data_IF_599337859655
#
_entry.id   IF_599337859655
#
_cell.length_a   1.000
_cell.length_b   1.000
_cell.length_c   1.000
_cell.angle_alpha   90.00
_cell.angle_beta   90.00
_cell.angle_gamma   90.00
#
_symmetry.space_group_name_H-M   'P 1'
#
loop_
_entity.id
_entity.type
_entity.pdbx_description
1 polymer ?
#
# COMPACT_ATOMS: atom_id res chain seq x y z
N UNK A 1 -11.58 46.39 -18.77
CA UNK A 1 -11.41 44.86 -19.24
C UNK A 1 -10.15 44.64 -19.80
N UNK A 2 -9.77 43.49 -19.12
CA UNK A 2 -8.07 43.15 -19.30
C UNK A 2 -8.58 41.63 -20.44
N UNK A 3 -8.02 41.50 -21.27
CA UNK A 3 -8.10 40.26 -21.71
C UNK A 3 -6.73 39.58 -21.66
N UNK A 4 -6.78 38.61 -21.08
CA UNK A 4 -5.82 37.16 -21.13
C UNK A 4 -6.19 36.47 -21.81
N UNK A 5 -4.57 35.82 -22.76
CA UNK A 5 -4.32 35.60 -23.81
C UNK A 5 -4.60 33.95 -24.19
N UNK A 6 -5.68 33.28 -24.30
CA UNK A 6 -5.38 31.99 -24.13
C UNK A 6 -4.57 31.33 -25.13
N UNK A 7 -3.78 30.71 -24.57
CA UNK A 7 -2.88 29.26 -25.72
C UNK A 7 -3.17 28.10 -24.65
N UNK A 8 -3.78 27.13 -25.71
CA UNK A 8 -4.12 26.47 -25.34
C UNK A 8 -4.61 25.91 -26.51
N UNK A 9 -4.20 24.92 -27.95
CA UNK A 9 -4.45 24.40 -28.98
C UNK A 9 -3.64 22.91 -28.66
N UNK A 10 -4.47 22.05 -28.43
CA UNK A 10 -4.13 20.68 -28.61
C UNK A 10 -4.06 19.89 -27.24
N UNK A 11 -4.36 18.38 -27.16
CA UNK A 11 -4.76 17.81 -26.15
C UNK A 11 -3.29 17.53 -25.13
N UNK A 12 -3.74 17.55 -24.00
CA UNK A 12 -2.75 17.21 -23.01
C UNK A 12 -2.41 16.38 -23.19
N UNK A 13 -1.15 15.65 -22.90
CA UNK A 13 -0.54 14.19 -23.07
C UNK A 13 0.95 13.94 -21.67
N UNK A 14 1.47 12.96 -21.67
CA UNK A 14 2.51 12.63 -20.87
C UNK A 14 3.76 13.26 -20.99
N UNK A 15 3.99 14.00 -22.30
CA UNK A 15 5.39 15.14 -22.73
C UNK A 15 5.08 16.36 -22.59
N UNK A 16 3.49 16.84 -22.26
CA UNK A 16 3.37 18.07 -21.75
C UNK A 16 3.76 18.38 -20.55
N UNK A 17 3.54 17.47 -19.99
CA UNK A 17 3.57 17.53 -18.44
C UNK A 17 4.87 17.34 -17.86
N UNK A 18 5.89 17.30 -18.63
CA UNK A 18 7.19 17.15 -17.83
C UNK A 18 8.22 18.70 -18.19
N UNK A 19 7.79 19.40 -18.94
CA UNK A 19 8.28 20.77 -19.53
C UNK A 19 8.18 21.75 -18.07
N UNK A 20 7.22 21.46 -16.69
CA UNK A 20 6.92 22.40 -16.10
C UNK A 20 8.47 22.60 -14.56
N UNK A 21 8.95 21.67 -14.48
CA UNK A 21 9.85 21.51 -13.57
C UNK A 21 11.17 21.47 -13.52
N UNK A 22 12.35 22.06 -14.28
CA UNK A 22 13.53 21.73 -14.36
C UNK A 22 13.87 22.38 -13.68
N UNK A 23 13.95 22.29 -11.95
CA UNK A 23 14.70 22.17 -11.36
C UNK A 23 14.85 21.16 -10.04
N UNK A 24 15.68 20.59 -10.21
CA UNK A 24 15.86 19.10 -8.92
C UNK A 24 14.32 18.69 -8.38
N UNK A 25 14.61 17.37 -9.55
CA UNK A 25 13.79 16.02 -9.18
C UNK A 25 14.01 14.73 -9.49
N UNK A 26 14.95 14.21 -8.67
CA UNK A 26 14.82 12.89 -8.71
C UNK A 26 13.82 11.96 -8.81
N UNK A 27 13.65 10.96 -9.89
CA UNK A 27 12.56 10.50 -10.29
C UNK A 27 11.64 10.47 -9.11
N UNK A 28 10.76 9.49 -9.75
CA UNK A 28 9.58 8.59 -8.44
C UNK A 28 10.13 7.86 -7.92
N UNK A 29 10.01 7.73 -6.10
CA UNK A 29 10.28 7.38 -5.37
C UNK A 29 9.24 6.09 -5.06
N UNK A 30 9.81 4.99 -5.61
CA UNK A 30 8.74 3.47 -5.55
C UNK A 30 9.62 2.92 -3.96
N UNK A 31 8.90 2.13 -3.76
CA UNK A 31 9.40 1.11 -2.21
C UNK A 31 11.12 0.45 -3.03
N UNK A 32 10.90 0.07 -3.93
CA UNK A 32 12.13 -0.15 -4.57
C UNK A 32 13.32 0.38 -4.95
N UNK A 33 12.93 1.68 -4.98
CA UNK A 33 13.85 3.31 -5.52
C UNK A 33 14.30 3.52 -3.96
N UNK A 34 13.79 3.57 -2.74
CA UNK A 34 13.89 3.74 -1.20
C UNK A 34 14.74 2.72 -0.71
N UNK A 35 14.78 1.48 -1.12
CA UNK A 35 16.18 0.98 -0.52
C UNK A 35 16.96 0.87 -0.74
N UNK A 36 17.10 1.55 -2.59
CA UNK A 36 18.51 1.55 -2.91
C UNK A 36 19.65 2.69 -2.31
N UNK A 37 18.15 3.72 -2.31
CA UNK A 37 18.94 5.18 -1.85
C UNK A 37 19.52 5.02 -0.18
N UNK A 38 18.79 4.19 0.82
CA UNK A 38 19.18 3.95 2.03
C UNK A 38 20.51 3.20 2.02
N UNK A 39 20.64 1.83 1.23
CA UNK A 39 22.07 1.49 1.04
C UNK A 39 23.48 2.34 0.74
N UNK A 40 22.79 3.57 -0.23
CA UNK A 40 24.38 4.50 -0.35
C UNK A 40 24.67 5.72 0.48
N UNK A 41 23.66 5.81 1.26
CA UNK A 41 24.15 6.64 2.50
C UNK A 41 25.41 6.19 3.51
N UNK A 42 25.45 4.71 3.84
CA UNK A 42 26.56 4.14 4.80
C UNK A 42 28.17 3.97 4.45
N UNK A 43 27.96 4.20 2.94
CA UNK A 43 29.80 4.47 2.35
C UNK A 43 29.68 5.53 1.25
N UNK A 44 30.65 6.66 2.30
CA UNK A 44 31.51 7.91 2.00
C UNK A 44 32.87 7.49 2.37
N UNK A 45 33.58 6.77 2.15
CA UNK A 45 35.28 7.84 1.97
C UNK A 45 35.69 6.95 0.82
N UNK A 46 36.22 7.87 0.19
CA UNK A 46 37.60 8.35 -0.51
C UNK A 46 37.88 7.59 -1.94
N UNK A 47 38.12 7.35 -3.10
CA UNK A 47 38.80 7.26 -3.76
C UNK A 47 38.38 7.40 -5.74
N UNK A 48 39.60 8.11 -6.22
CA UNK A 48 39.36 8.91 -7.49
C UNK A 48 39.63 7.34 -8.48
N UNK A 49 39.44 7.32 -9.34
CA UNK A 49 39.84 7.02 -10.85
C UNK A 49 39.08 7.00 -12.33
N UNK A 50 39.17 6.90 -13.28
CA UNK A 50 38.69 7.19 -14.25
C UNK A 50 37.62 6.23 -15.58
N UNK A 51 36.79 6.84 -16.55
CA UNK A 51 35.58 6.18 -16.83
C UNK A 51 36.10 5.19 -17.99
N UNK A 52 34.84 4.21 -18.27
CA UNK A 52 35.25 3.05 -18.25
C UNK A 52 33.57 2.03 -19.32
N UNK A 53 33.66 1.93 -20.27
CA UNK A 53 32.18 2.33 -21.55
C UNK A 53 31.45 1.27 -21.39
N UNK A 54 29.67 1.65 -21.47
CA UNK A 54 28.80 0.77 -21.85
C UNK A 54 29.03 -0.69 -20.85
N UNK A 55 28.47 -1.32 -20.11
CA UNK A 55 27.82 -2.04 -19.95
C UNK A 55 26.55 -2.24 -19.32
N UNK A 56 25.56 -2.34 -20.65
CA UNK A 56 24.17 -2.72 -20.40
C UNK A 56 23.53 -3.42 -19.53
N UNK A 57 23.15 -2.63 -18.14
CA UNK A 57 22.59 -4.16 -17.27
C UNK A 57 21.91 -4.03 -17.25
N UNK A 58 21.67 -5.65 -17.85
CA UNK A 58 20.51 -6.20 -17.72
C UNK A 58 19.70 -6.94 -15.98
N UNK A 59 18.99 -5.73 -16.12
CA UNK A 59 18.86 -6.04 -14.60
C UNK A 59 18.09 -7.39 -14.30
N UNK A 60 18.48 -8.53 -13.84
CA UNK A 60 18.38 -9.44 -13.48
C UNK A 60 17.21 -9.33 -12.31
N UNK A 61 16.07 -8.98 -12.21
CA UNK A 61 15.32 -9.05 -11.28
C UNK A 61 15.01 -10.25 -10.79
N UNK A 62 15.72 -10.85 -9.46
CA UNK A 62 15.48 -12.12 -8.61
C UNK A 62 14.17 -12.01 -8.17
N UNK A 63 13.23 -12.90 -8.11
CA UNK A 63 12.09 -12.94 -7.08
C UNK A 63 12.98 -13.35 -6.05
N UNK A 64 12.66 -12.63 -4.84
CA UNK A 64 12.63 -12.47 -3.39
C UNK A 64 11.97 -13.62 -3.02
N UNK A 65 11.54 -14.42 -2.63
CA UNK A 65 10.57 -15.61 -1.76
C UNK A 65 10.66 -15.32 0.07
N UNK A 66 9.53 -15.01 0.30
CA UNK A 66 9.57 -14.96 2.02
C UNK A 66 8.70 -15.88 1.85
N UNK A 67 9.52 -16.74 3.15
CA UNK A 67 8.58 -17.65 4.00
C UNK A 67 7.38 -17.28 4.94
N UNK A 68 6.13 -17.34 4.23
CA UNK A 68 5.22 -17.09 5.34
C UNK A 68 5.05 -17.30 6.91
N UNK A 69 5.17 -16.38 8.13
CA UNK A 69 5.02 -16.88 9.23
C UNK A 69 3.94 -17.74 9.90
N UNK A 70 3.99 -18.26 10.93
CA UNK A 70 2.61 -19.17 11.36
C UNK A 70 1.57 -17.72 11.48
N UNK A 71 0.50 -18.62 11.20
CA UNK A 71 -0.85 -17.82 11.07
C UNK A 71 -1.82 -18.52 12.42
N UNK A 72 -1.54 -18.01 13.63
CA UNK A 72 -1.70 -18.61 14.88
C UNK A 72 -3.10 -18.49 15.14
N UNK A 73 -4.17 -16.98 14.49
CA UNK A 73 -5.28 -17.52 14.61
C UNK A 73 -6.09 -17.04 13.52
N UNK A 74 -5.96 -18.17 12.63
CA UNK A 74 -6.34 -17.76 10.98
C UNK A 74 -7.99 -17.97 10.85
N UNK A 75 -8.48 -17.04 10.33
CA UNK A 75 -10.04 -16.86 9.93
C UNK A 75 -10.14 -17.29 8.27
N UNK A 76 -11.39 -17.92 7.65
CA UNK A 76 -11.61 -17.62 6.24
C UNK A 76 -12.07 -16.36 5.47
N UNK A 77 -12.25 -16.38 3.95
CA UNK A 77 -13.02 -15.73 3.55
C UNK A 77 -14.54 -15.33 3.85
N UNK A 78 -14.99 -13.97 4.68
CA UNK A 78 -16.29 -13.81 5.19
C UNK A 78 -16.29 -13.66 6.16
N UNK A 79 -15.50 -14.19 7.04
CA UNK A 79 -15.75 -14.70 8.62
C UNK A 79 -15.15 -12.76 8.95
N UNK A 80 -15.65 -12.88 10.29
CA UNK A 80 -15.15 -11.55 11.19
C UNK A 80 -15.34 -12.00 12.57
N UNK A 81 -14.27 -11.63 13.01
CA UNK A 81 -14.07 -11.53 14.45
C UNK A 81 -13.69 -10.17 14.92
N UNK A 82 -13.79 -10.22 16.45
CA UNK A 82 -14.13 -8.93 17.40
C UNK A 82 -11.85 -8.97 17.50
N UNK A 83 -11.54 -8.30 17.17
CA UNK A 83 -10.15 -8.05 17.80
C UNK A 83 -9.86 -6.83 18.70
N UNK A 84 -10.78 -6.85 19.91
CA UNK A 84 -10.67 -6.35 21.51
C UNK A 84 -10.46 -7.79 22.12
N UNK A 85 -9.66 -7.38 23.11
CA UNK A 85 -9.60 -8.89 23.70
C UNK A 85 -9.84 -8.19 25.61
N UNK A 86 -10.98 -8.27 25.90
CA UNK A 86 -11.14 -7.85 27.79
C UNK A 86 -10.89 -6.72 27.54
N UNK A 87 -10.14 -5.54 26.54
CA UNK A 87 -10.17 -3.96 27.11
C UNK A 87 -9.66 -3.49 25.81
N UNK A 88 -9.92 -2.08 26.10
CA UNK A 88 -9.79 -1.22 25.05
C UNK A 88 -8.57 -1.29 24.27
N UNK A 89 -8.96 -1.55 23.18
CA UNK A 89 -7.87 -1.42 21.87
C UNK A 89 -7.04 0.13 21.96
N UNK A 90 -5.89 -0.28 22.11
CA UNK A 90 -4.60 0.70 21.95
C UNK A 90 -4.17 0.90 20.75
N UNK A 91 -3.59 -0.09 20.41
CA UNK A 91 -2.97 -0.30 19.11
C UNK A 91 -2.66 -1.81 18.13
N UNK A 92 -3.01 -1.46 17.41
CA UNK A 92 -2.39 -2.65 16.44
C UNK A 92 -1.58 -2.10 15.21
N UNK A 93 -1.17 -3.95 14.77
CA UNK A 93 -0.33 -3.71 13.91
C UNK A 93 -0.34 -4.70 12.41
N UNK A 94 -1.73 -4.22 11.15
CA UNK A 94 -1.82 -5.24 10.12
C UNK A 94 -0.46 -5.51 9.68
N UNK A 95 -0.25 -6.57 9.56
CA UNK A 95 0.89 -6.99 8.75
C UNK A 95 0.70 -7.76 7.75
N UNK A 96 1.72 -7.35 6.38
CA UNK A 96 0.82 -8.02 5.11
C UNK A 96 2.46 -8.56 4.50
N UNK A 97 2.21 -9.85 4.02
CA UNK A 97 2.90 -10.28 3.30
C UNK A 97 2.34 -10.99 2.22
N UNK A 98 3.16 -11.52 1.17
CA UNK A 98 2.75 -12.27 -0.09
C UNK A 98 3.79 -12.48 -1.21
N UNK A 99 3.83 -13.58 -2.08
CA UNK A 99 5.23 -13.85 -3.28
C UNK A 99 4.90 -13.64 -4.45
N UNK A 100 5.55 -13.15 -5.58
CA UNK A 100 5.16 -13.28 -6.61
C UNK A 100 5.98 -14.02 -7.37
N UNK A 101 5.17 -14.59 -9.01
CA UNK A 101 5.83 -15.19 -9.86
C UNK A 101 6.58 -14.74 -11.01
N UNK A 102 5.41 -13.41 -10.74
CA UNK A 102 6.60 -12.44 -11.70
C UNK A 102 7.17 -11.40 -11.44
N UNK A 103 8.07 -11.59 -11.37
CA UNK A 103 9.21 -10.38 -10.92
C UNK A 103 8.92 -8.87 -11.36
N UNK A 104 7.87 -8.78 -12.13
CA UNK A 104 7.35 -6.94 -12.81
C UNK A 104 6.28 -6.89 -11.45
N UNK A 105 5.72 -7.75 -11.19
CA UNK A 105 4.82 -7.64 -10.02
C UNK A 105 5.60 -7.00 -8.48
N UNK A 106 5.13 -5.32 -9.12
CA UNK A 106 5.47 -4.33 -7.81
C UNK A 106 4.08 -4.28 -7.04
N UNK A 107 3.86 -4.64 -5.68
CA UNK A 107 2.69 -4.75 -5.03
C UNK A 107 2.83 -3.89 -3.87
N UNK A 108 1.72 -3.12 -3.54
CA UNK A 108 2.04 -2.23 -2.63
C UNK A 108 0.45 -2.21 -1.67
N UNK A 109 0.93 -2.24 -0.63
CA UNK A 109 -0.33 -1.78 0.29
C UNK A 109 -0.66 -0.50 0.71
N UNK A 110 -2.06 -0.48 0.72
CA UNK A 110 -2.55 0.73 0.97
C UNK A 110 -4.28 0.61 1.87
N UNK A 111 -4.06 1.68 2.49
CA UNK A 111 -5.42 1.59 3.73
C UNK A 111 -6.00 2.87 3.51
N UNK A 112 -7.60 3.14 3.70
CA UNK A 112 -8.14 3.60 3.61
C UNK A 112 -8.93 4.13 4.97
N UNK A 113 -9.00 5.50 5.02
CA UNK A 113 -9.51 5.71 6.57
C UNK A 113 -11.33 6.26 6.33
N UNK A 114 -11.95 5.33 6.53
CA UNK A 114 -13.13 5.26 5.81
C UNK A 114 -14.60 5.86 7.13
N UNK A 115 -15.50 6.76 7.02
CA UNK A 115 -16.83 6.94 7.53
C UNK A 115 -17.91 5.83 7.46
N UNK A 116 -19.08 6.01 8.42
CA UNK A 116 -20.13 4.97 8.30
C UNK A 116 -20.62 5.08 6.74
N UNK A 117 -20.12 5.91 5.86
CA UNK A 117 -21.28 5.79 4.85
C UNK A 117 -19.91 5.09 3.44
N UNK A 118 -18.72 4.78 4.15
CA UNK A 118 -17.79 4.26 3.58
C UNK A 118 -16.83 4.79 2.29
N UNK A 119 -16.87 6.26 2.58
CA UNK A 119 -16.06 7.51 1.84
C UNK A 119 -14.89 7.68 2.94
N UNK A 120 -13.78 8.11 2.65
CA UNK A 120 -13.03 8.72 3.25
C UNK A 120 -13.39 9.65 4.27
N UNK A 121 -12.79 10.23 4.87
CA UNK A 121 -13.17 11.47 5.72
C UNK A 121 -12.60 13.13 5.13
N UNK A 122 -11.79 12.87 4.12
CA UNK A 122 -10.86 13.70 3.43
C UNK A 122 -10.03 13.15 2.55
N UNK A 123 -9.47 13.97 1.91
CA UNK A 123 -8.77 13.08 0.63
C UNK A 123 -7.64 12.57 1.24
N UNK A 124 -6.71 13.17 2.19
CA UNK A 124 -5.53 12.88 3.04
C UNK A 124 -5.79 11.40 3.82
N UNK A 125 -7.14 11.02 4.08
CA UNK A 125 -7.40 9.92 4.80
C UNK A 125 -7.25 8.56 4.19
N UNK A 126 -5.83 8.35 3.42
CA UNK A 126 -5.61 7.60 3.01
C UNK A 126 -4.37 7.34 3.07
N UNK A 127 -3.38 6.26 3.41
CA UNK A 127 -2.22 6.06 3.73
C UNK A 127 -1.77 5.07 2.70
N UNK A 128 -0.02 5.33 2.41
CA UNK A 128 0.37 4.50 1.15
C UNK A 128 2.10 4.64 1.21
N UNK A 129 3.29 4.19 0.76
CA UNK A 129 4.12 4.53 0.43
C UNK A 129 4.58 5.75 0.11
N UNK A 130 3.60 6.67 -0.52
CA UNK A 130 3.65 8.14 -1.12
C UNK A 130 3.30 9.49 0.21
N UNK A 131 2.48 8.53 0.89
CA UNK A 131 1.80 9.12 2.13
C UNK A 131 1.42 8.56 3.23
N UNK A 132 2.81 8.40 4.18
CA UNK A 132 3.14 6.93 4.95
C UNK A 132 2.58 7.13 6.33
N UNK A 133 1.80 8.73 6.68
CA UNK A 133 0.87 9.21 7.71
C UNK A 133 -0.38 9.15 7.61
N UNK A 134 -0.96 9.40 8.31
CA UNK A 134 -2.89 10.13 8.10
C UNK A 134 -2.84 11.64 8.95
N UNK A 135 -3.54 11.93 8.80
CA UNK A 135 -3.61 13.58 9.11
C UNK A 135 -3.66 13.70 10.94
N UNK A 136 -4.25 12.84 11.69
CA UNK A 136 -4.45 12.41 13.40
C UNK A 136 -3.16 11.97 13.48
N UNK A 137 -2.01 11.47 12.56
CA UNK A 137 -1.18 10.84 13.38
C UNK A 137 -1.36 9.32 13.95
N UNK A 138 -2.73 8.39 13.66
CA UNK A 138 -3.41 7.60 13.98
C UNK A 138 -2.69 6.07 13.10
N UNK A 139 -2.59 6.36 11.99
CA UNK A 139 -2.04 5.65 10.98
C UNK A 139 -1.01 5.47 10.28
N UNK A 140 -0.21 4.89 10.04
CA UNK A 140 1.22 4.97 9.83
C UNK A 140 1.46 3.33 9.06
N UNK A 141 1.85 3.81 7.49
CA UNK A 141 3.16 2.98 6.67
C UNK A 141 4.21 2.63 7.25
N UNK A 142 4.65 1.30 7.03
CA UNK A 142 6.38 0.89 6.87
C UNK A 142 6.19 -0.37 6.48
N UNK A 143 8.15 -0.22 5.81
CA UNK A 143 8.18 -1.67 5.44
C UNK A 143 8.80 -2.51 6.56
N UNK A 144 8.51 -3.82 6.44
CA UNK A 144 9.53 -4.74 7.18
C UNK A 144 10.62 -5.57 6.54
N UNK A 145 11.79 -5.65 7.18
CA UNK A 145 12.88 -5.91 6.60
C UNK A 145 12.38 -7.74 7.16
N UNK A 146 11.61 -8.03 8.77
CA UNK A 146 11.22 -9.48 8.29
C UNK A 146 10.93 -10.33 7.37
N UNK A 147 9.51 -11.33 8.26
CA UNK A 147 8.89 -12.22 6.94
C UNK A 147 7.71 -11.19 6.25
N UNK A 148 7.23 -10.39 7.24
CA UNK A 148 6.09 -9.85 6.54
C UNK A 148 6.69 -8.55 5.10
N UNK A 149 5.99 -7.97 4.24
CA UNK A 149 6.93 -6.83 3.65
C UNK A 149 6.53 -5.72 4.11
N UNK A 150 4.94 -5.03 4.65
CA UNK A 150 4.53 -3.89 4.72
C UNK A 150 3.64 -3.99 5.97
N UNK A 151 3.42 -2.56 6.62
CA UNK A 151 3.12 -2.99 7.94
C UNK A 151 1.92 -1.62 8.09
N UNK A 152 0.76 -1.93 8.32
CA UNK A 152 -0.16 -0.50 8.42
C UNK A 152 -0.28 -0.57 9.65
N UNK A 153 0.14 0.46 11.14
CA UNK A 153 0.13 0.47 12.53
C UNK A 153 -0.91 1.60 12.41
N UNK A 154 -2.00 1.33 13.39
CA UNK A 154 -3.46 1.91 13.54
C UNK A 154 -3.54 1.97 15.97
N UNK A 155 -3.16 3.36 15.94
CA UNK A 155 -3.09 3.93 17.66
C UNK A 155 -4.72 4.20 17.62
N UNK A 156 -5.61 3.80 17.97
CA UNK A 156 -7.09 3.89 18.30
C UNK A 156 -7.71 5.08 19.57
N UNK A 157 -6.29 5.22 20.31
CA UNK A 157 -6.10 6.25 21.00
C UNK A 157 -6.35 7.64 19.92
N UNK A 158 -5.65 7.93 19.43
CA UNK A 158 -5.48 9.23 18.21
C UNK A 158 -6.30 9.04 16.87
N UNK A 159 -7.16 8.36 16.78
CA UNK A 159 -8.06 7.65 15.28
C UNK A 159 -8.83 8.67 15.52
N UNK A 160 -9.26 9.69 14.81
CA UNK A 160 -10.40 10.65 14.54
C UNK A 160 -11.89 9.57 14.52
N UNK A 161 -12.60 10.33 15.28
CA UNK A 161 -14.32 9.52 15.50
C UNK A 161 -14.69 9.21 14.68
N UNK A 162 -14.76 10.49 13.24
CA UNK A 162 -15.17 10.21 12.13
C UNK A 162 -14.98 8.68 11.50
N UNK A 163 -13.57 8.31 11.74
CA UNK A 163 -13.09 6.99 11.67
C UNK A 163 -14.18 5.83 11.91
N UNK A 164 -14.82 5.19 11.33
CA UNK A 164 -15.97 3.93 11.63
C UNK A 164 -14.63 2.74 10.92
N UNK A 165 -14.01 2.70 9.62
CA UNK A 165 -13.75 1.71 9.03
C UNK A 165 -12.02 2.15 8.72
N UNK A 166 -11.04 0.79 8.85
CA UNK A 166 -9.94 1.08 7.89
C UNK A 166 -10.16 -0.38 6.70
N UNK A 167 -9.97 -0.27 5.71
CA UNK A 167 -9.62 -0.95 4.60
C UNK A 167 -8.59 -0.75 3.97
N UNK A 168 -7.94 -2.30 3.71
CA UNK A 168 -6.26 -2.47 3.35
C UNK A 168 -6.38 -3.42 1.81
N UNK A 169 -5.83 -2.75 1.09
CA UNK A 169 -6.00 -2.95 -0.24
C UNK A 169 -4.19 -2.95 -0.98
N UNK A 170 -4.51 -4.43 -1.44
CA UNK A 170 -3.02 -4.76 -2.06
C UNK A 170 -3.36 -4.20 -3.82
N UNK A 171 -2.16 -3.94 -4.02
CA UNK A 171 -2.38 -3.02 -5.46
C UNK A 171 -1.04 -3.46 -6.66
N UNK A 172 -1.18 -4.15 -7.54
CA UNK A 172 0.12 -4.04 -8.50
C UNK A 172 0.17 -2.72 -9.04
N UNK A 173 1.66 -2.15 -8.53
CA UNK A 173 1.69 -1.07 -9.75
C UNK A 173 1.67 -0.98 -11.45
N UNK A 174 1.32 -0.06 -12.09
CA UNK A 174 1.16 -0.25 -13.40
C UNK A 174 0.60 -1.40 -14.07
N UNK A 175 -0.17 -2.04 -13.19
CA UNK A 175 -0.95 -3.45 -13.75
C UNK A 175 -1.28 -3.24 -14.96
N UNK A 176 -2.15 -2.35 -15.33
CA UNK A 176 -3.06 -2.32 -16.84
C UNK A 176 -1.91 -1.95 -17.69
N UNK A 177 -0.80 -1.04 -17.45
CA UNK A 177 0.34 -0.84 -18.70
C UNK A 177 0.94 -1.80 -18.93
N UNK A 178 1.37 -2.94 -17.98
CA UNK A 178 2.19 -4.01 -17.56
C UNK A 178 1.97 -4.98 -18.20
N UNK A 179 0.25 -5.32 -17.95
CA UNK A 179 -0.44 -6.71 -18.31
C UNK A 179 -0.18 -7.41 -16.65
N UNK A 180 -0.12 -6.86 -15.75
CA UNK A 180 0.40 -7.70 -14.48
C UNK A 180 -0.96 -7.96 -13.44
N UNK A 181 -1.11 -9.12 -13.20
CA UNK A 181 -2.96 -9.29 -12.39
C UNK A 181 -2.72 -10.31 -11.18
N UNK A 182 -3.22 -10.60 -10.89
CA UNK A 182 -3.37 -11.19 -9.10
C UNK A 182 -3.03 -12.67 -9.13
N UNK A 183 -3.00 -13.32 -10.53
CA UNK A 183 -2.90 -14.89 -10.85
C UNK A 183 -1.31 -14.23 -11.05
N UNK A 184 -0.84 -13.46 -10.87
CA UNK A 184 0.86 -13.58 -10.60
C UNK A 184 1.50 -13.29 -9.36
N UNK A 185 0.29 -13.76 -8.46
CA UNK A 185 0.49 -13.58 -6.97
C UNK A 185 0.45 -15.23 -6.61
N UNK A 186 0.91 -15.15 -5.28
CA UNK A 186 0.87 -16.51 -4.18
C UNK A 186 0.95 -16.12 -2.69
N UNK A 187 0.49 -16.98 -1.30
CA UNK A 187 1.26 -16.39 -0.48
C UNK A 187 0.34 -15.44 0.30
N UNK A 188 -0.55 -14.92 -0.34
CA UNK A 188 -0.95 -12.92 0.50
C UNK A 188 -1.96 -13.45 1.17
N UNK A 189 -1.16 -12.55 2.27
CA UNK A 189 -1.74 -12.37 3.97
C UNK A 189 -1.73 -11.38 4.82
N UNK A 190 -2.45 -11.71 5.70
CA UNK A 190 -2.86 -9.76 6.66
C UNK A 190 -2.73 -10.70 8.04
N UNK A 191 -1.91 -9.96 8.46
CA UNK A 191 -2.19 -10.59 10.35
C UNK A 191 -2.56 -9.27 11.01
N UNK A 192 -3.00 -9.33 11.99
CA UNK A 192 -3.43 -8.26 13.29
C UNK A 192 -2.56 -8.71 14.52
N UNK A 193 -1.44 -8.10 14.70
CA UNK A 193 -0.95 -8.18 15.73
C UNK A 193 -1.55 -6.82 17.10
N UNK A 194 -1.41 -7.59 18.26
CA UNK A 194 -1.36 -6.16 19.27
C UNK A 194 0.01 -5.62 19.51
N UNK A 195 0.29 -4.60 20.70
CA UNK A 195 1.15 -3.98 20.87
C UNK A 195 2.19 -4.57 21.50
N UNK A 196 1.43 -6.12 22.22
CA UNK A 196 2.34 -7.08 22.89
C UNK A 196 3.05 -7.76 21.90
N UNK A 197 2.64 -8.14 20.44
CA UNK A 197 3.17 -8.38 19.65
C UNK A 197 2.49 -10.06 19.63
N UNK A 198 1.47 -10.10 19.98
CA UNK A 198 0.42 -11.28 20.04
C UNK A 198 -0.58 -11.02 18.45
N UNK A 199 -0.81 -12.10 18.62
CA UNK A 199 -1.72 -12.33 17.08
C UNK A 199 -2.93 -12.19 17.24
N UNK A 200 -3.57 -11.20 16.91
CA UNK A 200 -5.43 -11.04 17.55
C UNK A 200 -6.15 -11.83 16.26
N UNK A 201 -5.29 -11.72 15.38
CA UNK A 201 -6.30 -12.50 13.86
C UNK A 201 -5.25 -12.83 12.46
N UNK A 202 -5.72 -13.66 11.90
CA UNK A 202 -5.02 -13.71 10.32
C UNK A 202 -5.85 -14.11 9.28
N UNK A 203 -5.45 -13.64 8.29
CA UNK A 203 -6.08 -14.37 6.64
C UNK A 203 -5.33 -14.48 5.70
N UNK A 204 -5.37 -15.74 5.38
CA UNK A 204 -4.59 -15.89 4.08
C UNK A 204 -5.75 -15.99 2.80
N UNK A 205 -4.66 -15.63 1.61
CA UNK A 205 -5.77 -16.00 0.84
C UNK A 205 -5.56 -17.01 -0.32
N UNK A 206 -6.97 -17.53 -0.69
CA UNK A 206 -6.50 -19.12 -1.38
C UNK A 206 -6.80 -18.93 -3.14
N UNK A 207 -7.65 -17.50 -3.23
CA UNK A 207 -8.09 -17.14 -4.35
C UNK A 207 -7.50 -15.74 -5.33
N UNK A 208 -6.69 -16.55 -6.40
CA UNK A 208 -6.01 -15.19 -7.14
C UNK A 208 -6.17 -15.81 -8.69
N UNK A 209 -6.94 -14.44 -9.27
CA UNK A 209 -7.32 -14.25 -10.84
C UNK A 209 -6.66 -13.19 -11.82
N UNK A 210 -6.82 -14.19 -13.21
CA UNK A 210 -6.12 -12.75 -14.31
C UNK A 210 -6.46 -12.06 -14.96
N UNK A 211 -8.02 -11.78 -14.06
CA UNK A 211 -8.68 -10.50 -14.02
C UNK A 211 -8.45 -9.42 -13.38
N UNK A 212 -8.29 -9.83 -12.06
CA UNK A 212 -7.75 -9.04 -11.23
C UNK A 212 -6.42 -8.16 -10.77
N UNK A 213 -7.11 -6.95 -10.67
CA UNK A 213 -5.40 -6.21 -10.45
C UNK A 213 -5.22 -5.16 -9.47
N UNK A 214 -6.12 -5.21 -7.89
CA UNK A 214 -6.33 -4.81 -6.88
C UNK A 214 -7.18 -5.78 -5.90
N UNK A 215 -6.83 -6.11 -4.81
CA UNK A 215 -7.38 -6.95 -3.77
C UNK A 215 -7.53 -6.57 -2.11
N UNK A 216 -9.22 -6.08 -1.99
CA UNK A 216 -9.05 -5.65 -0.36
C UNK A 216 -9.15 -7.36 0.74
N UNK A 217 -8.10 -7.38 1.08
CA UNK A 217 -7.58 -8.23 1.86
C UNK A 217 -8.87 -8.34 3.17
N UNK A 218 -9.12 -7.45 3.44
CA UNK A 218 -9.66 -7.00 5.03
C UNK A 218 -9.71 -6.00 5.53
N UNK A 219 -10.55 -5.98 6.53
CA UNK A 219 -11.16 -4.54 6.70
C UNK A 219 -11.29 -4.53 8.18
N UNK A 220 -10.72 -3.44 9.08
CA UNK A 220 -11.09 -3.31 10.71
C UNK A 220 -12.46 -2.23 11.08
N UNK A 221 -13.36 -2.60 11.38
CA UNK A 221 -14.59 -1.71 11.28
C UNK A 221 -15.02 -1.75 12.85
N UNK A 222 -16.30 -0.71 13.10
CA UNK A 222 -16.78 -0.55 14.29
C UNK A 222 -17.82 -1.23 13.98
N UNK A 223 -18.78 -2.44 15.33
CA UNK A 223 -20.01 -2.69 14.98
C UNK A 223 -20.16 -3.22 16.40
N UNK A 224 -21.15 -2.39 16.83
CA UNK A 224 -21.74 -2.44 18.61
C UNK A 224 -20.85 -1.72 19.41
N UNK A 225 -19.94 -0.98 19.34
CA UNK A 225 -19.16 -0.42 20.11
C UNK A 225 -17.37 -1.17 20.16
N UNK A 226 -17.24 -2.03 19.61
CA UNK A 226 -16.19 -3.03 19.03
C UNK A 226 -15.77 -2.89 18.12
N UNK A 227 -14.50 -2.86 18.13
CA UNK A 227 -13.35 -2.99 16.88
C UNK A 227 -13.26 -4.25 16.29
N UNK A 228 -13.75 -4.80 15.41
CA UNK A 228 -13.67 -5.89 14.09
C UNK A 228 -12.67 -6.14 13.12
N UNK A 229 -12.34 -7.21 13.04
CA UNK A 229 -11.82 -7.57 12.08
C UNK A 229 -12.26 -8.35 10.94
N UNK A 230 -12.47 -8.40 9.82
CA UNK A 230 -13.42 -8.86 8.21
C UNK A 230 -12.34 -9.36 7.19
N UNK A 231 -11.82 -10.91 7.10
CA UNK A 231 -11.75 -11.31 6.16
C UNK A 231 -12.21 -11.19 4.34
N UNK A 232 -12.01 -10.44 3.86
CA UNK A 232 -12.30 -10.23 2.37
C UNK A 232 -12.33 -10.73 1.64
N UNK A 233 -11.72 -10.66 1.21
CA UNK A 233 -10.73 -11.27 -0.33
C UNK A 233 -11.51 -11.17 -1.32
N UNK A 234 -11.82 -9.89 -1.72
CA UNK A 234 -12.69 -9.39 -2.76
C UNK A 234 -11.80 -8.47 -3.95
N UNK A 235 -11.69 -9.42 -5.06
CA UNK A 235 -10.58 -8.29 -6.18
C UNK A 235 -11.37 -7.28 -7.17
N UNK A 236 -10.14 -6.87 -7.80
CA UNK A 236 -11.16 -6.04 -8.80
C UNK A 236 -9.88 -5.29 -9.66
N UNK A 237 -10.65 -4.83 -11.19
CA UNK A 237 -9.74 -4.33 -12.15
C UNK A 237 -9.84 -2.84 -12.20
N UNK A 238 -9.39 -2.48 -10.79
CA UNK A 238 -8.61 -0.94 -10.68
C UNK A 238 -7.33 -1.21 -10.22
N UNK A 239 -6.73 -0.07 -10.60
CA UNK A 239 -5.39 0.37 -10.14
C UNK A 239 -5.89 1.28 -9.00
N UNK A 240 -4.64 1.87 -8.16
CA UNK A 240 -4.98 2.93 -7.23
C UNK A 240 -5.90 3.90 -7.24
N UNK A 241 -5.70 4.86 -8.35
CA UNK A 241 -6.36 6.04 -8.85
C UNK A 241 -7.89 5.53 -8.61
N UNK A 242 -8.06 4.56 -9.54
CA UNK A 242 -9.36 3.75 -9.41
C UNK A 242 -10.39 3.41 -8.19
N UNK A 243 -9.10 2.65 -7.38
CA UNK A 243 -9.41 3.16 -5.58
C UNK A 243 -9.63 3.71 -5.07
N UNK A 244 -9.29 4.96 -5.69
CA UNK A 244 -9.37 6.25 -4.66
C UNK A 244 -10.62 6.88 -4.53
N UNK A 245 -10.89 6.97 -6.07
CA UNK A 245 -12.48 7.08 -6.41
C UNK A 245 -13.10 6.49 -5.84
N UNK A 246 -13.43 4.87 -6.26
CA UNK A 246 -14.19 4.49 -4.81
C UNK A 246 -14.31 4.37 -3.51
N UNK A 247 -13.19 4.98 -2.86
CA UNK A 247 -13.38 5.32 -1.58
C UNK A 247 -13.81 6.96 -1.57
N UNK A 248 -13.80 7.46 -2.76
CA UNK A 248 -14.51 9.22 -2.90
C UNK A 248 -12.81 10.06 -2.03
N UNK A 249 -12.03 9.75 -2.76
CA UNK A 249 -10.53 10.67 -2.74
C UNK A 249 -10.61 11.01 -4.05
N UNK A 250 -11.11 12.53 -4.10
CA UNK A 250 -10.64 13.69 -4.91
C UNK A 250 -9.29 13.58 -5.54
N UNK A 251 -8.88 12.76 -6.47
CA UNK A 251 -8.02 12.68 -7.17
C UNK A 251 -8.06 14.08 -8.28
N UNK A 252 -7.20 15.05 -8.31
CA UNK A 252 -7.48 16.08 -9.13
C UNK A 252 -6.26 16.59 -10.13
#
# INVERSE_FOLDING_TARGET
>A
MISVPMKSSGAVNSQTVMAINQQNIQGPKTSQNVKSLNYMKSNQSSGVTAPSPNNTSISNHTISIKTIPALINPVQKGQKIAIENQGKLSKVYAKLGWNVTNSNCDVDVSAFMLNNSGCVIGDSWFVFYGQETSPDNSTHFSIDNGQDREVITIDFNKLNSNVSKIVFVLTINEALEKHLNFSMLNDAYIRIMNDSNQELVSFKMDEYYSNVTSMMIGEIYQHNGAWKFAAIGNGVAKDLAGLCEYYGVQVI
#
